data_IF_333209075067
#
_entry.id   IF_333209075067
#
_cell.length_a   1.000
_cell.length_b   1.000
_cell.length_c   1.000
_cell.angle_alpha   90.00
_cell.angle_beta   90.00
_cell.angle_gamma   90.00
#
_symmetry.space_group_name_H-M   'P 1'
#
loop_
_entity.id
_entity.type
_entity.pdbx_description
1 polymer ?
#
# COMPACT_ATOMS: atom_id res chain seq x y z
N UNK A 1 -8.86 -11.67 0.75
CA UNK A 1 -8.43 -12.03 2.11
C UNK A 1 -9.25 -13.20 3.14
N UNK A 2 -7.86 -14.08 3.29
CA UNK A 2 -8.70 -15.46 3.97
C UNK A 2 -9.74 -15.44 4.44
N UNK A 3 -11.12 -15.31 4.44
CA UNK A 3 -11.78 -15.08 5.83
C UNK A 3 -11.80 -16.13 6.83
N UNK A 4 -10.95 -15.56 7.70
CA UNK A 4 -11.12 -15.84 9.44
C UNK A 4 -12.22 -16.33 9.65
N UNK A 5 -12.12 -17.78 10.11
CA UNK A 5 -13.18 -18.75 10.25
C UNK A 5 -14.03 -17.94 11.54
N UNK A 6 -15.37 -16.72 11.54
CA UNK A 6 -15.71 -15.93 12.39
C UNK A 6 -16.51 -16.99 13.33
N UNK A 7 -15.97 -17.01 14.04
CA UNK A 7 -16.84 -18.25 15.01
C UNK A 7 -16.98 -17.41 16.17
N UNK A 8 -16.47 -16.71 17.07
CA UNK A 8 -16.68 -16.00 18.19
C UNK A 8 -17.87 -15.50 18.31
N UNK A 9 -18.36 -14.59 17.62
CA UNK A 9 -19.58 -14.02 17.57
C UNK A 9 -20.55 -15.37 17.63
N UNK A 10 -21.13 -16.28 16.85
CA UNK A 10 -21.55 -16.98 16.65
C UNK A 10 -22.06 -18.34 18.08
N UNK A 11 -20.83 -17.97 18.65
CA UNK A 11 -20.50 -18.86 20.10
C UNK A 11 -20.52 -18.03 21.13
N UNK A 12 -20.92 -16.97 21.24
CA UNK A 12 -20.99 -15.82 22.38
C UNK A 12 -22.36 -16.29 22.11
N UNK A 13 -23.67 -15.83 21.32
CA UNK A 13 -24.92 -16.21 21.05
C UNK A 13 -25.37 -17.24 21.01
N UNK A 14 -24.34 -18.55 20.88
CA UNK A 14 -24.99 -19.52 21.35
C UNK A 14 -25.03 -20.08 23.22
N UNK A 15 -23.80 -19.20 24.01
CA UNK A 15 -23.86 -19.26 25.00
C UNK A 15 -24.83 -18.61 26.29
N UNK A 16 -25.26 -17.42 25.07
CA UNK A 16 -26.40 -16.26 25.57
C UNK A 16 -27.43 -17.24 25.83
N UNK A 17 -27.69 -17.75 24.72
CA UNK A 17 -29.08 -18.72 24.44
C UNK A 17 -29.15 -19.80 25.46
N UNK A 18 -28.15 -20.51 25.71
CA UNK A 18 -27.70 -21.80 26.76
C UNK A 18 -27.84 -21.44 28.03
N UNK A 19 -27.30 -20.08 28.32
CA UNK A 19 -27.66 -19.65 30.13
C UNK A 19 -28.99 -19.23 30.01
N UNK A 20 -29.80 -18.25 28.99
CA UNK A 20 -30.93 -18.41 29.37
C UNK A 20 -31.55 -19.04 29.44
N UNK A 21 -31.73 -20.47 28.40
CA UNK A 21 -32.48 -21.82 28.62
C UNK A 21 -32.17 -22.34 29.48
N UNK A 22 -30.77 -22.29 30.91
CA UNK A 22 -30.48 -23.00 31.92
C UNK A 22 -30.95 -21.83 32.89
N UNK A 23 -31.52 -20.98 32.98
CA UNK A 23 -32.05 -19.76 33.90
C UNK A 23 -33.43 -20.25 34.50
N UNK A 24 -34.65 -20.60 32.60
CA UNK A 24 -35.80 -20.53 33.07
C UNK A 24 -35.88 -21.99 33.35
N UNK A 25 -35.13 -23.17 33.25
CA UNK A 25 -35.67 -24.49 33.25
C UNK A 25 -36.21 -24.46 35.03
N UNK A 26 -35.95 -23.76 35.61
CA UNK A 26 -36.09 -23.76 37.47
C UNK A 26 -37.91 -23.74 37.64
N UNK A 27 -38.10 -22.67 36.99
CA UNK A 27 -39.34 -22.19 36.59
C UNK A 27 -40.39 -22.78 35.39
N UNK A 28 -39.63 -23.67 34.41
CA UNK A 28 -40.18 -24.91 33.88
C UNK A 28 -40.75 -25.91 34.25
N UNK A 29 -39.87 -26.44 35.62
CA UNK A 29 -40.68 -27.56 36.22
C UNK A 29 -41.94 -27.41 36.76
N UNK A 30 -42.56 -27.95 36.53
CA UNK A 30 -43.91 -27.53 37.52
C UNK A 30 -44.20 -28.14 38.90
N UNK A 31 -43.13 -29.38 38.62
CA UNK A 31 -43.11 -29.67 40.27
C UNK A 31 -42.70 -28.83 42.01
N UNK A 32 -41.71 -27.99 40.95
CA UNK A 32 -40.60 -26.77 42.14
C UNK A 32 -41.79 -25.70 42.19
N UNK A 33 -42.69 -25.52 40.80
CA UNK A 33 -43.71 -24.19 40.83
C UNK A 33 -44.85 -24.48 41.95
N UNK A 34 -45.44 -25.93 42.11
CA UNK A 34 -46.52 -26.11 42.61
C UNK A 34 -46.29 -26.15 44.41
N UNK A 35 -44.92 -26.86 44.40
CA UNK A 35 -44.41 -26.85 45.52
C UNK A 35 -44.13 -25.58 46.55
N UNK A 36 -43.72 -24.13 45.74
CA UNK A 36 -44.28 -23.15 46.18
C UNK A 36 -45.48 -22.41 46.63
N UNK A 37 -46.49 -22.92 45.78
CA UNK A 37 -48.06 -22.72 45.84
C UNK A 37 -48.94 -23.95 45.95
N UNK A 38 -48.69 -25.21 47.33
CA UNK A 38 -49.39 -26.09 47.47
C UNK A 38 -50.83 -26.15 47.60
N UNK A 39 -51.28 -25.32 48.85
CA UNK A 39 -52.83 -24.54 48.60
C UNK A 39 -53.53 -24.79 47.34
N UNK A 40 -52.99 -23.41 46.76
CA UNK A 40 -53.17 -22.46 45.94
C UNK A 40 -53.58 -23.78 44.08
N UNK A 41 -52.73 -24.55 44.20
CA UNK A 41 -52.77 -25.64 42.99
C UNK A 41 -53.82 -26.90 43.40
N UNK A 42 -53.83 -26.75 44.56
CA UNK A 42 -55.07 -27.82 45.21
C UNK A 42 -56.40 -27.41 44.49
N UNK A 43 -56.17 -26.64 44.20
CA UNK A 43 -58.04 -26.18 43.55
C UNK A 43 -57.26 -26.14 42.24
N UNK A 44 -58.59 -26.29 41.00
CA UNK A 44 -58.02 -26.65 39.38
C UNK A 44 -58.10 -25.70 38.90
N UNK A 45 -58.86 -24.80 38.89
CA UNK A 45 -58.83 -23.04 38.87
C UNK A 45 -57.34 -22.47 39.45
N UNK A 46 -56.84 -22.72 40.46
CA UNK A 46 -55.45 -22.03 40.67
C UNK A 46 -54.53 -22.91 40.32
N UNK A 47 -54.38 -24.47 39.60
CA UNK A 47 -53.23 -24.76 39.28
C UNK A 47 -53.47 -24.04 37.22
N UNK A 48 -54.64 -24.28 36.93
CA UNK A 48 -54.52 -23.64 35.62
C UNK A 48 -54.36 -22.14 35.43
N UNK A 49 -54.38 -21.62 36.51
CA UNK A 49 -54.23 -20.26 36.16
C UNK A 49 -52.76 -20.47 36.59
N UNK A 50 -52.12 -21.04 37.35
CA UNK A 50 -50.35 -20.68 37.31
C UNK A 50 -49.76 -21.57 36.35
N UNK A 51 -50.14 -22.62 35.67
CA UNK A 51 -49.83 -23.14 34.52
C UNK A 51 -49.70 -21.90 33.09
N UNK A 52 -51.28 -21.26 32.79
CA UNK A 52 -50.76 -20.20 32.31
C UNK A 52 -50.31 -18.93 32.50
N UNK A 53 -49.74 -18.43 33.97
CA UNK A 53 -48.74 -17.53 34.32
C UNK A 53 -47.74 -18.05 34.03
N UNK A 54 -47.17 -19.16 34.41
CA UNK A 54 -46.03 -20.08 33.65
C UNK A 54 -45.22 -19.84 33.01
N UNK A 55 -46.09 -20.05 31.52
CA UNK A 55 -46.20 -19.94 30.60
C UNK A 55 -46.20 -18.95 30.05
N UNK A 56 -46.56 -17.76 30.06
CA UNK A 56 -46.31 -16.16 29.92
C UNK A 56 -45.17 -15.69 30.33
N UNK A 57 -44.73 -16.14 31.76
CA UNK A 57 -43.71 -15.65 32.56
C UNK A 57 -42.31 -15.71 31.60
N UNK A 58 -42.36 -17.34 30.99
CA UNK A 58 -41.23 -18.16 30.27
C UNK A 58 -41.40 -17.37 29.25
N UNK A 59 -42.45 -17.08 28.14
CA UNK A 59 -42.49 -16.55 27.10
C UNK A 59 -42.16 -15.13 27.04
N UNK A 60 -42.66 -14.44 28.04
CA UNK A 60 -41.91 -13.50 28.26
C UNK A 60 -40.25 -12.74 28.29
N UNK A 61 -40.41 -13.62 29.32
CA UNK A 61 -38.86 -13.45 29.83
C UNK A 61 -37.77 -13.62 28.74
N UNK A 62 -38.10 -14.71 27.57
CA UNK A 62 -37.18 -15.24 27.02
C UNK A 62 -37.01 -14.23 25.40
N UNK A 63 -38.11 -13.63 25.53
CA UNK A 63 -38.41 -12.82 23.89
C UNK A 63 -37.96 -11.51 24.54
N UNK A 64 -37.87 -10.81 25.73
CA UNK A 64 -37.27 -9.97 26.16
C UNK A 64 -36.40 -10.12 26.68
N UNK A 65 -35.53 -10.62 27.02
CA UNK A 65 -33.84 -11.07 26.90
C UNK A 65 -33.32 -11.22 25.75
N UNK A 66 -33.94 -11.70 24.69
CA UNK A 66 -33.18 -12.19 23.39
C UNK A 66 -33.23 -10.59 23.03
N UNK A 67 -34.38 -9.80 22.75
CA UNK A 67 -34.24 -8.63 22.42
C UNK A 67 -33.57 -7.55 22.88
N UNK A 68 -33.17 -7.89 24.29
CA UNK A 68 -32.05 -6.87 25.19
C UNK A 68 -30.98 -7.16 24.62
N UNK A 69 -30.93 -8.37 24.71
CA UNK A 69 -29.08 -8.97 24.03
C UNK A 69 -28.70 -8.35 22.56
N UNK A 70 -29.73 -8.76 21.57
CA UNK A 70 -29.79 -7.91 20.08
C UNK A 70 -29.75 -6.76 20.43
N UNK A 71 -30.18 -6.01 20.94
CA UNK A 71 -30.03 -4.40 21.44
C UNK A 71 -28.45 -3.70 21.91
N UNK A 72 -28.28 -4.80 22.73
CA UNK A 72 -26.80 -4.92 23.65
C UNK A 72 -25.39 -5.10 22.60
N UNK A 73 -25.59 -6.24 21.45
CA UNK A 73 -24.69 -6.63 20.34
C UNK A 73 -24.74 -5.21 19.37
N UNK A 74 -26.21 -4.51 19.14
CA UNK A 74 -25.65 -3.23 18.12
C UNK A 74 -25.23 -2.43 18.80
N UNK A 75 -26.03 -2.13 19.86
CA UNK A 75 -24.71 -0.79 20.36
C UNK A 75 -23.35 -0.81 20.64
N UNK A 76 -22.88 -1.80 21.04
CA UNK A 76 -21.50 -2.03 20.75
C UNK A 76 -20.53 -2.60 20.25
N UNK A 77 -21.43 -2.51 18.35
CA UNK A 77 -21.05 -3.31 17.16
C UNK A 77 -20.38 -4.53 17.78
N UNK A 78 -20.36 -5.81 18.64
CA UNK A 78 -20.01 -6.81 18.95
C UNK A 78 -19.70 -7.52 17.85
N UNK A 79 -20.30 -7.40 16.96
CA UNK A 79 -20.16 -8.57 16.14
C UNK A 79 -19.35 -8.17 14.55
N UNK A 80 -18.38 -6.87 14.92
CA UNK A 80 -17.89 -6.39 13.92
C UNK A 80 -16.55 -6.80 14.51
N UNK A 81 -16.84 -6.01 15.55
CA UNK A 81 -15.33 -6.08 17.15
C UNK A 81 -14.88 -7.73 17.20
N UNK A 82 -15.54 -8.63 17.50
CA UNK A 82 -15.56 -10.09 17.71
C UNK A 82 -14.77 -11.11 15.34
N UNK A 83 -15.27 -10.21 14.68
CA UNK A 83 -14.69 -10.58 13.56
C UNK A 83 -13.83 -10.13 13.33
N UNK A 84 -13.60 -9.08 13.84
CA UNK A 84 -12.13 -8.17 13.22
C UNK A 84 -11.10 -8.75 14.02
N UNK A 85 -11.80 -9.37 15.47
CA UNK A 85 -10.60 -10.55 16.50
C UNK A 85 -10.25 -11.74 15.94
N UNK A 86 -11.39 -12.52 15.03
CA UNK A 86 -10.73 -13.66 15.11
C UNK A 86 -10.46 -13.74 13.32
N UNK A 87 -10.09 -12.27 12.70
CA UNK A 87 -9.28 -11.79 11.32
C UNK A 87 -7.90 -11.73 11.41
N UNK A 88 -8.04 -10.51 12.58
CA UNK A 88 -6.53 -10.10 13.76
C UNK A 88 -5.30 -11.73 14.21
N UNK A 89 -6.18 -12.58 15.09
CA UNK A 89 -5.94 -13.66 15.05
C UNK A 89 -5.39 -14.46 13.81
N UNK A 90 -6.29 -14.79 13.01
CA UNK A 90 -5.97 -15.95 11.71
C UNK A 90 -4.66 -15.18 11.12
N UNK A 91 -4.65 -13.75 10.88
CA UNK A 91 -3.59 -13.11 10.43
C UNK A 91 -2.32 -13.20 11.13
N UNK A 92 -2.22 -13.42 12.12
CA UNK A 92 -1.24 -13.29 12.79
C UNK A 92 -0.54 -14.65 13.13
N UNK A 93 -1.46 -15.63 13.23
CA UNK A 93 -0.94 -17.22 13.32
C UNK A 93 -0.16 -17.41 11.58
N UNK A 94 -0.71 -16.80 10.58
CA UNK A 94 -0.44 -17.01 9.34
C UNK A 94 1.32 -16.07 9.22
N UNK A 95 1.31 -14.89 9.78
CA UNK A 95 2.57 -14.21 9.81
C UNK A 95 3.79 -14.48 10.74
N UNK A 96 2.94 -15.27 11.80
CA UNK A 96 4.10 -16.76 12.94
C UNK A 96 4.68 -17.09 11.75
N UNK A 97 4.01 -17.99 11.25
CA UNK A 97 4.49 -19.22 10.56
C UNK A 97 5.35 -18.81 9.84
N UNK A 98 5.74 -17.60 8.94
CA UNK A 98 6.48 -16.87 8.20
C UNK A 98 7.74 -16.23 8.80
N UNK A 99 7.69 -15.77 9.93
CA UNK A 99 8.49 -15.04 11.03
C UNK A 99 9.01 -15.89 11.52
N UNK A 100 8.59 -16.98 12.20
CA UNK A 100 9.81 -18.40 12.89
C UNK A 100 10.54 -18.70 12.42
N UNK A 101 11.31 -18.39 11.25
CA UNK A 101 12.62 -18.53 10.73
C UNK A 101 14.16 -17.87 11.44
N UNK A 102 13.57 -16.13 11.70
CA UNK A 102 14.65 -15.65 11.91
C UNK A 102 14.66 -14.65 13.00
N UNK A 103 13.49 -14.09 13.47
CA UNK A 103 13.31 -13.07 14.08
C UNK A 103 12.79 -13.15 15.93
N UNK A 104 13.63 -12.17 16.84
CA UNK A 104 13.40 -12.29 18.20
C UNK A 104 12.12 -12.58 18.64
N UNK A 105 10.94 -12.66 19.23
CA UNK A 105 9.60 -12.31 19.69
C UNK A 105 9.43 -10.29 19.43
N UNK A 106 9.03 -10.23 18.77
CA UNK A 106 8.20 -8.76 18.83
C UNK A 106 8.02 -8.17 19.92
N UNK A 107 8.47 -7.01 20.26
CA UNK A 107 7.82 -6.94 21.86
C UNK A 107 5.93 -6.16 21.79
N UNK A 108 5.48 -6.55 22.81
CA UNK A 108 3.74 -6.50 22.79
C UNK A 108 3.81 -4.26 22.53
N UNK A 109 2.87 -4.56 22.46
CA UNK A 109 2.65 -2.84 21.78
C UNK A 109 2.63 -1.76 22.58
N UNK A 110 2.36 -2.28 24.22
CA UNK A 110 2.12 -2.29 25.41
C UNK A 110 3.64 -1.31 26.08
N UNK A 111 4.39 -2.65 25.30
CA UNK A 111 5.98 -1.99 25.89
C UNK A 111 6.66 -0.81 25.08
N UNK A 112 6.13 -0.24 24.14
CA UNK A 112 6.57 0.31 23.17
C UNK A 112 6.25 1.46 23.80
N UNK A 113 7.48 2.70 23.55
CA UNK A 113 7.15 4.05 23.38
C UNK A 113 6.36 4.82 22.40
N UNK A 114 5.65 6.16 22.87
CA UNK A 114 5.01 6.69 21.72
C UNK A 114 5.56 6.81 20.65
N UNK A 115 7.40 7.16 20.94
CA UNK A 115 7.72 7.62 19.54
C UNK A 115 8.24 6.40 19.03
N UNK A 116 8.31 5.62 19.70
CA UNK A 116 8.51 3.88 18.82
C UNK A 116 7.30 3.32 18.05
N UNK A 117 6.06 3.91 18.19
CA UNK A 117 4.77 3.53 17.67
C UNK A 117 4.48 4.71 16.47
N UNK A 118 5.06 5.93 16.66
CA UNK A 118 4.85 6.76 15.96
C UNK A 118 5.81 6.52 14.48
N UNK A 119 7.27 6.20 14.64
CA UNK A 119 7.89 5.84 13.69
C UNK A 119 7.79 4.45 13.04
N UNK A 120 7.20 3.63 14.05
CA UNK A 120 6.51 2.42 13.15
C UNK A 120 5.34 2.56 11.93
N UNK A 121 4.79 3.22 12.43
CA UNK A 121 3.32 3.68 11.77
C UNK A 121 3.75 4.88 10.68
N UNK A 122 4.93 5.33 10.77
CA UNK A 122 5.30 6.25 9.88
C UNK A 122 6.27 5.60 8.49
N UNK A 123 6.98 4.48 9.15
CA UNK A 123 7.44 4.17 8.19
C UNK A 123 7.28 3.14 6.99
N UNK A 124 5.91 3.11 7.32
CA UNK A 124 5.39 2.39 5.74
C UNK A 124 5.15 3.29 4.43
N UNK A 125 4.69 4.65 4.97
CA UNK A 125 4.73 6.21 4.67
C UNK A 125 5.84 6.25 3.82
N UNK A 126 7.14 6.35 4.49
CA UNK A 126 8.01 6.95 4.25
C UNK A 126 8.68 5.75 3.42
N UNK A 127 8.44 4.21 3.13
CA UNK A 127 9.40 3.54 2.53
C UNK A 127 8.16 3.38 1.01
N UNK A 128 6.82 3.34 0.97
CA UNK A 128 6.03 3.83 -0.13
C UNK A 128 6.77 5.36 -0.67
N UNK A 129 7.08 6.54 -0.33
CA UNK A 129 7.22 7.46 -0.72
C UNK A 129 8.70 7.47 -0.96
N UNK A 130 9.69 6.78 -0.65
CA UNK A 130 11.18 6.25 -1.08
C UNK A 130 11.03 5.98 -2.61
N UNK A 131 9.63 4.49 -2.55
CA UNK A 131 9.61 3.45 -3.92
C UNK A 131 9.35 4.76 -4.96
N UNK A 132 8.38 5.77 -4.21
CA UNK A 132 7.47 6.73 -5.33
C UNK A 132 9.08 7.55 -6.33
N UNK A 133 9.94 8.18 -5.09
CA UNK A 133 11.02 9.32 -5.23
C UNK A 133 12.00 8.01 -6.59
N UNK A 134 12.68 7.40 -5.95
CA UNK A 134 13.08 5.92 -6.57
C UNK A 134 12.40 6.22 -8.54
N UNK A 135 11.36 5.43 -8.20
CA UNK A 135 10.54 5.57 -9.73
C UNK A 135 10.59 7.50 -10.57
N UNK A 136 10.69 7.65 -9.68
CA UNK A 136 10.54 9.18 -10.16
C UNK A 136 12.16 9.77 -10.77
N UNK A 137 13.41 9.31 -9.62
CA UNK A 137 14.77 9.61 -10.19
C UNK A 137 15.15 8.28 -11.44
N UNK A 138 14.34 7.23 -11.68
CA UNK A 138 14.85 6.36 -12.85
C UNK A 138 13.93 7.33 -14.14
N UNK A 139 12.99 8.03 -14.09
CA UNK A 139 12.73 8.36 -14.69
C UNK A 139 13.34 9.71 -15.67
N UNK A 140 13.48 10.44 -14.77
CA UNK A 140 14.90 11.15 -14.98
C UNK A 140 15.90 11.01 -15.36
N UNK A 141 16.56 10.03 -14.87
CA UNK A 141 17.84 9.62 -15.16
C UNK A 141 17.83 9.01 -16.97
N UNK A 142 16.56 8.50 -17.39
CA UNK A 142 16.73 7.92 -18.39
C UNK A 142 16.04 8.67 -19.71
N UNK A 143 15.06 9.81 -19.07
CA UNK A 143 15.17 11.32 -19.93
C UNK A 143 16.41 11.78 -20.11
N UNK A 144 17.50 12.41 -19.09
CA UNK A 144 19.19 12.52 -19.36
C UNK A 144 19.51 11.98 -20.00
N UNK A 145 19.48 10.68 -19.72
CA UNK A 145 20.48 9.98 -20.98
C UNK A 145 19.91 9.74 -22.29
N UNK A 146 18.84 10.12 -22.85
CA UNK A 146 17.94 10.11 -23.97
C UNK A 146 18.44 11.49 -24.51
N UNK A 147 18.62 12.82 -23.79
CA UNK A 147 19.12 13.92 -24.51
C UNK A 147 20.13 14.13 -24.10
N UNK A 148 21.11 13.39 -23.77
CA UNK A 148 22.98 13.03 -24.32
C UNK A 148 23.00 12.32 -25.27
N UNK A 149 22.37 11.33 -25.70
CA UNK A 149 22.14 10.41 -26.59
C UNK A 149 22.04 11.36 -28.01
N UNK A 150 21.02 12.29 -27.52
CA UNK A 150 20.10 13.41 -28.57
C UNK A 150 21.00 14.48 -28.83
N UNK A 151 22.40 14.90 -27.71
CA UNK A 151 23.23 15.57 -27.90
C UNK A 151 24.38 15.61 -28.52
N UNK A 152 25.03 14.28 -28.42
CA UNK A 152 25.77 13.29 -29.09
C UNK A 152 25.50 13.34 -30.64
N UNK A 153 24.77 12.90 -30.85
CA UNK A 153 23.93 12.71 -32.07
C UNK A 153 23.93 13.96 -32.92
N UNK A 154 23.32 15.28 -32.41
CA UNK A 154 23.65 16.90 -32.86
C UNK A 154 25.18 17.16 -33.16
N UNK A 155 25.62 17.05 -32.47
CA UNK A 155 26.99 17.34 -32.44
C UNK A 155 28.24 16.41 -33.45
N UNK A 156 27.68 15.13 -33.32
CA UNK A 156 28.14 14.56 -35.07
C UNK A 156 27.53 15.20 -36.22
N UNK A 157 26.53 15.16 -36.10
CA UNK A 157 25.83 16.07 -37.26
C UNK A 157 25.77 17.55 -38.03
N UNK A 158 26.46 18.23 -36.48
CA UNK A 158 27.53 19.36 -36.75
C UNK A 158 28.79 19.33 -37.58
N UNK A 159 29.40 18.38 -36.68
CA UNK A 159 31.10 18.25 -37.14
C UNK A 159 30.88 17.30 -39.17
N UNK A 160 30.04 16.68 -39.12
CA UNK A 160 29.79 16.36 -40.31
C UNK A 160 29.47 17.35 -41.71
N UNK A 161 28.56 18.49 -41.43
CA UNK A 161 28.11 19.22 -41.86
C UNK A 161 29.38 20.46 -42.20
N UNK A 162 29.96 20.65 -40.88
CA UNK A 162 31.30 21.62 -41.07
C UNK A 162 32.56 21.10 -42.17
N UNK A 163 32.51 19.97 -41.71
CA UNK A 163 33.51 19.21 -42.53
C UNK A 163 33.11 19.36 -43.83
N UNK A 164 31.91 18.77 -44.28
CA UNK A 164 31.18 19.16 -45.97
C UNK A 164 31.43 20.60 -46.74
N UNK A 165 31.05 20.92 -45.74
CA UNK A 165 31.09 22.72 -45.92
C UNK A 165 32.82 23.15 -46.18
N UNK A 166 33.46 22.44 -45.52
CA UNK A 166 35.02 22.80 -45.64
C UNK A 166 35.19 22.02 -47.22
N UNK A 167 35.25 20.60 -47.18
CA UNK A 167 35.62 20.52 -48.39
C UNK A 167 34.70 21.00 -49.28
N UNK A 168 33.39 21.59 -49.32
CA UNK A 168 33.07 22.42 -50.50
C UNK A 168 33.65 23.81 -51.10
N UNK A 169 34.06 23.94 -49.87
CA UNK A 169 35.31 25.63 -49.47
C UNK A 169 36.47 25.14 -50.60
N UNK A 170 36.93 24.23 -50.03
CA UNK A 170 38.14 23.68 -50.68
C UNK A 170 38.32 23.50 -52.07
N UNK A 171 37.33 22.47 -52.39
CA UNK A 171 36.47 22.24 -53.94
C UNK A 171 36.67 23.84 -54.31
N UNK A 172 35.68 24.91 -54.45
CA UNK A 172 35.39 25.81 -55.03
C UNK A 172 36.31 27.24 -54.72
N UNK A 173 36.89 27.03 -53.60
CA UNK A 173 38.15 27.86 -53.83
C UNK A 173 39.66 27.32 -54.29
N UNK A 174 39.22 26.13 -54.42
CA UNK A 174 40.62 25.77 -54.75
C UNK A 174 41.60 25.48 -53.72
N UNK A 175 42.61 24.26 -53.22
CA UNK A 175 43.68 24.82 -52.84
C UNK A 175 44.76 25.45 -53.65
N UNK A 176 44.10 26.96 -53.63
CA UNK A 176 45.19 27.94 -54.59
C UNK A 176 45.42 29.35 -53.61
N UNK A 177 46.28 29.41 -53.02
CA UNK A 177 47.08 30.47 -53.10
C UNK A 177 48.56 30.25 -53.15
N UNK A 178 48.77 29.18 -52.00
CA UNK A 178 50.46 28.98 -51.74
C UNK A 178 51.69 28.49 -52.89
N UNK A 179 50.69 27.53 -54.04
CA UNK A 179 51.92 27.22 -54.80
C UNK A 179 51.63 28.34 -56.41
N UNK A 180 50.60 29.19 -56.39
CA UNK A 180 50.56 30.30 -57.67
C UNK A 180 51.59 31.33 -57.15
N UNK A 181 51.59 32.07 -55.73
CA UNK A 181 52.34 32.80 -55.11
C UNK A 181 53.94 32.81 -55.48
N UNK A 182 54.34 31.02 -55.13
CA UNK A 182 56.21 31.03 -55.09
C UNK A 182 56.11 31.37 -56.84
N UNK A 183 55.18 30.85 -57.85
CA UNK A 183 55.57 31.10 -59.40
C UNK A 183 55.78 32.83 -59.83
N UNK A 184 54.76 32.98 -59.45
CA UNK A 184 54.88 34.67 -59.28
C UNK A 184 55.49 35.65 -58.90
N UNK A 185 55.90 34.98 -57.61
CA UNK A 185 57.01 35.86 -57.07
C UNK A 185 58.37 35.71 -57.18
N UNK A 186 58.32 34.22 -58.30
CA UNK A 186 59.89 34.37 -59.09
C UNK A 186 59.93 34.88 -60.42
N UNK A 187 58.94 34.93 -61.28
CA UNK A 187 58.93 36.04 -62.48
C UNK A 187 58.63 37.23 -61.82
N UNK A 188 58.48 37.97 -61.22
CA UNK A 188 58.73 39.25 -60.36
C UNK A 188 60.05 39.21 -60.17
N UNK A 189 60.56 38.43 -59.85
CA UNK A 189 62.09 38.48 -59.28
C UNK A 189 62.83 38.64 -60.41
N UNK A 190 62.93 37.91 -61.72
CA UNK A 190 63.36 37.37 -62.71
C UNK A 190 63.04 39.11 -63.85
N UNK A 191 62.08 39.62 -63.54
CA UNK A 191 61.56 41.17 -64.02
C UNK A 191 62.34 42.14 -63.60
N UNK A 192 62.37 41.88 -62.61
CA UNK A 192 63.23 43.05 -61.26
C UNK A 192 64.94 43.09 -62.03
N UNK A 193 64.99 41.97 -62.38
CA UNK A 193 66.68 41.86 -62.51
C UNK A 193 66.88 42.17 -63.80
N UNK A 194 66.26 41.89 -64.86
CA UNK A 194 66.29 42.61 -66.06
C UNK A 194 65.98 43.71 -66.36
N UNK A 195 65.30 44.59 -65.72
CA UNK A 195 65.25 45.91 -65.18
C UNK A 195 66.35 46.39 -65.15
N UNK A 196 67.28 45.92 -64.56
CA UNK A 196 68.28 46.31 -63.83
C UNK A 196 69.69 45.92 -64.65
N UNK A 197 69.35 44.46 -65.36
CA UNK A 197 70.56 45.01 -66.78
C UNK A 197 70.03 45.97 -67.28
N UNK A 198 69.18 46.56 -67.96
CA UNK A 198 68.77 47.26 -69.26
C UNK A 198 69.63 48.80 -68.43
N UNK A 199 69.56 48.85 -67.34
CA UNK A 199 69.82 50.03 -66.65
C UNK A 199 71.55 50.19 -66.55
N UNK A 200 71.89 49.20 -67.12
CA UNK A 200 73.94 49.47 -67.05
C UNK A 200 74.74 49.25 -68.01
N UNK A 201 73.30 49.03 -69.42
CA UNK A 201 74.43 49.10 -70.64
C UNK A 201 73.99 50.91 -70.97
#
# INVERSE_FOLDING_TARGET
>A
MPEGVRIRYKRLNQVCRKALQQSVNKIQNWEKLSSCFPQYTATDAGAKNLSTCQRQVIEFWMELSKREFEEIFKERDIENKLNDLDDLISHSKDVQKTLNQDHPAMACIDELSPEQLINGNMHDSRVSLLGQLDDRLGTVADMNKALELELEHLRSQISSETKELNEIYDRSMGQESDSMDEVLQQGLRDMLVELREEEIE
#
